data_IF_528216300043
#
_entry.id   IF_528216300043
#
_cell.length_a   1.000
_cell.length_b   1.000
_cell.length_c   1.000
_cell.angle_alpha   90.00
_cell.angle_beta   90.00
_cell.angle_gamma   90.00
#
_symmetry.space_group_name_H-M   'P 1'
#
loop_
_entity.id
_entity.type
_entity.pdbx_description
1 polymer ?
#
# COMPACT_ATOMS: atom_id res chain seq x y z
N UNK A 1 1.85 -26.97 7.63
CA UNK A 1 0.88 -27.81 8.83
C UNK A 1 -0.55 -26.41 9.25
N UNK A 2 -1.82 -26.89 8.75
CA UNK A 2 -2.51 -25.82 9.81
C UNK A 2 -2.58 -26.51 10.84
N UNK A 3 -2.38 -25.65 11.81
CA UNK A 3 -2.33 -26.29 13.17
C UNK A 3 -3.61 -26.57 13.63
N UNK A 4 -4.82 -26.61 13.43
CA UNK A 4 -6.03 -26.59 13.59
C UNK A 4 -6.93 -27.81 12.77
N UNK A 5 -7.60 -28.78 12.99
CA UNK A 5 -8.38 -29.48 12.17
C UNK A 5 -9.63 -29.12 11.66
N UNK A 6 -9.98 -27.93 12.57
CA UNK A 6 -11.55 -27.42 12.40
C UNK A 6 -11.28 -26.47 10.78
N UNK A 7 -10.12 -26.65 10.24
CA UNK A 7 -10.13 -25.89 8.76
C UNK A 7 -11.20 -27.09 7.60
N UNK A 8 -10.73 -28.14 7.96
CA UNK A 8 -10.85 -29.16 7.36
C UNK A 8 -12.96 -29.39 6.86
N UNK A 9 -13.59 -28.93 8.28
CA UNK A 9 -15.13 -29.08 8.41
C UNK A 9 -15.63 -28.00 7.45
N UNK A 10 -15.09 -26.81 7.27
CA UNK A 10 -15.30 -25.75 6.37
C UNK A 10 -16.19 -26.02 5.23
N UNK A 11 -15.77 -27.06 4.40
CA UNK A 11 -16.00 -27.12 2.96
C UNK A 11 -15.36 -26.50 2.14
N UNK A 12 -14.40 -26.20 2.08
CA UNK A 12 -13.41 -25.21 1.42
C UNK A 12 -13.06 -26.02 0.37
N UNK A 13 -13.31 -25.80 -0.95
CA UNK A 13 -12.88 -26.37 -2.14
C UNK A 13 -11.51 -25.82 -2.37
N UNK A 14 -11.08 -24.50 -1.93
CA UNK A 14 -9.85 -24.20 -2.69
C UNK A 14 -8.78 -24.47 -1.85
N UNK A 15 -7.47 -24.41 -2.53
CA UNK A 15 -6.39 -24.55 -1.35
C UNK A 15 -6.42 -23.43 -0.52
N UNK A 16 -5.72 -23.51 0.67
CA UNK A 16 -5.98 -23.13 1.67
C UNK A 16 -4.32 -22.82 2.35
N UNK A 17 -3.74 -21.48 2.38
CA UNK A 17 -2.44 -21.72 2.74
C UNK A 17 -2.17 -20.42 4.00
N UNK A 18 -1.33 -20.48 5.07
CA UNK A 18 -1.62 -19.56 6.37
C UNK A 18 -0.58 -18.60 5.76
N UNK A 19 -1.19 -17.32 6.45
CA UNK A 19 -0.89 -15.81 6.68
C UNK A 19 0.85 -16.31 7.22
N UNK A 20 2.08 -15.65 7.54
CA UNK A 20 2.94 -16.09 8.01
C UNK A 20 3.84 -14.69 8.11
N UNK A 21 4.36 -14.55 9.29
CA UNK A 21 5.84 -13.59 8.91
C UNK A 21 5.16 -12.03 9.05
N UNK A 22 4.02 -11.90 9.56
CA UNK A 22 3.27 -10.78 9.27
C UNK A 22 4.16 -9.43 10.01
N UNK A 23 5.27 -9.63 11.45
CA UNK A 23 5.64 -8.71 12.35
C UNK A 23 7.04 -8.84 12.14
N UNK A 24 7.09 -9.28 11.17
CA UNK A 24 9.11 -9.42 11.30
C UNK A 24 9.30 -7.87 9.88
N UNK A 25 8.03 -7.86 8.88
CA UNK A 25 8.38 -7.08 7.52
C UNK A 25 8.38 -5.44 8.41
N UNK A 26 9.33 -4.72 7.43
CA UNK A 26 9.54 -3.25 7.38
C UNK A 26 9.50 -2.37 6.31
N UNK A 27 9.61 -1.12 6.25
CA UNK A 27 9.34 -0.57 5.12
C UNK A 27 10.61 -1.11 4.32
N UNK A 28 11.76 -1.22 4.61
CA UNK A 28 13.27 -1.80 3.86
C UNK A 28 12.62 -3.25 2.90
N UNK A 29 11.82 -4.17 3.31
CA UNK A 29 11.30 -5.38 2.80
C UNK A 29 10.30 -4.71 1.56
N UNK A 30 9.99 -3.85 1.49
CA UNK A 30 9.12 -3.12 0.23
C UNK A 30 9.75 -3.03 -0.70
N UNK A 31 9.74 -3.90 -1.88
CA UNK A 31 10.30 -4.07 -3.35
C UNK A 31 10.50 -2.94 -3.81
N UNK A 32 11.18 -1.73 -4.41
CA UNK A 32 11.20 -0.73 -5.30
C UNK A 32 10.60 0.33 -4.30
N UNK A 33 9.76 0.35 -3.20
CA UNK A 33 9.05 1.60 -2.34
C UNK A 33 9.91 1.85 -1.18
N UNK A 34 10.91 1.30 -0.66
CA UNK A 34 11.26 1.37 0.34
C UNK A 34 11.82 2.62 1.28
N UNK A 35 11.67 3.70 0.69
CA UNK A 35 12.19 5.23 0.79
C UNK A 35 11.81 5.39 2.58
N UNK A 36 12.63 6.27 3.22
CA UNK A 36 12.30 6.68 4.96
C UNK A 36 12.53 7.84 5.10
N UNK A 37 12.09 9.02 3.79
CA UNK A 37 12.81 9.94 3.90
C UNK A 37 12.28 10.85 5.64
N UNK A 38 12.81 12.30 5.87
CA UNK A 38 12.69 13.00 6.58
C UNK A 38 11.48 14.11 6.48
N UNK A 39 10.54 13.18 6.98
CA UNK A 39 8.72 14.37 6.65
C UNK A 39 9.07 15.24 7.97
N UNK A 40 8.23 16.10 7.37
CA UNK A 40 7.64 17.95 8.07
C UNK A 40 6.32 18.37 7.24
N UNK A 41 5.45 18.83 8.29
CA UNK A 41 3.94 19.30 7.65
C UNK A 41 4.02 20.49 8.44
N UNK A 42 3.72 21.92 7.85
CA UNK A 42 3.41 23.06 8.34
C UNK A 42 2.11 23.43 8.71
N UNK A 43 1.98 23.40 10.15
CA UNK A 43 0.48 23.50 10.67
C UNK A 43 -0.51 24.56 10.41
N UNK A 44 -0.17 25.49 9.79
CA UNK A 44 -0.99 26.85 9.54
C UNK A 44 -1.31 26.27 7.72
N UNK A 45 -0.08 26.25 7.00
CA UNK A 45 -0.30 25.92 5.53
C UNK A 45 -0.52 24.87 5.26
N UNK A 46 -0.19 24.15 5.79
CA UNK A 46 -0.51 22.56 5.22
C UNK A 46 0.65 22.43 4.47
N UNK A 47 1.86 22.77 4.07
CA UNK A 47 2.69 22.56 3.23
C UNK A 47 3.43 21.31 3.47
N UNK A 48 3.57 20.29 2.94
CA UNK A 48 4.71 18.97 3.68
C UNK A 48 5.73 19.17 2.61
N UNK A 49 6.81 18.97 3.43
CA UNK A 49 8.40 19.03 3.00
C UNK A 49 8.96 17.60 3.72
N UNK A 50 9.58 17.27 2.48
CA UNK A 50 10.64 15.73 2.42
C UNK A 50 12.17 15.84 2.17
N UNK A 51 12.90 15.98 3.30
CA UNK A 51 14.27 16.11 2.96
C UNK A 51 14.77 17.50 2.79
N UNK A 52 13.91 18.36 3.02
CA UNK A 52 13.80 20.05 2.72
C UNK A 52 13.43 20.16 1.26
N UNK A 53 12.58 19.63 0.90
CA UNK A 53 12.16 19.80 -0.33
C UNK A 53 9.97 19.45 -0.69
N UNK A 54 10.01 20.91 -0.75
CA UNK A 54 8.60 20.97 -0.98
C UNK A 54 7.98 19.82 -1.77
N UNK A 55 6.93 19.05 -1.12
CA UNK A 55 6.26 18.04 -1.98
C UNK A 55 4.95 18.40 -2.63
N UNK A 56 4.88 19.05 -3.93
CA UNK A 56 3.98 19.86 -5.06
C UNK A 56 3.55 19.03 -5.82
N UNK A 57 2.29 18.47 -6.39
CA UNK A 57 2.05 18.04 -7.59
C UNK A 57 0.72 19.26 -7.94
N UNK A 58 0.59 19.22 -9.36
CA UNK A 58 -0.35 20.22 -9.75
C UNK A 58 -1.90 19.22 -9.92
N UNK A 59 -2.74 19.68 -10.20
CA UNK A 59 -3.69 19.09 -10.18
C UNK A 59 -3.91 18.60 -11.92
N UNK A 60 -4.02 17.34 -12.23
CA UNK A 60 -4.13 16.77 -13.53
C UNK A 60 -5.72 17.20 -14.25
N UNK A 61 -5.50 18.10 -15.08
CA UNK A 61 -6.99 18.11 -16.22
C UNK A 61 -6.82 16.95 -16.70
N UNK A 62 -6.40 15.44 -16.91
CA UNK A 62 -6.73 14.69 -17.84
C UNK A 62 -5.85 13.86 -17.05
N UNK A 63 -6.61 12.25 -17.35
CA UNK A 63 -5.54 10.89 -17.11
C UNK A 63 -5.84 9.84 -17.59
N UNK A 64 -4.51 9.18 -18.34
CA UNK A 64 -4.95 8.55 -18.64
C UNK A 64 -5.63 6.93 -17.96
N UNK A 65 -6.20 5.63 -19.08
CA UNK A 65 -7.40 4.54 -18.45
C UNK A 65 -8.08 4.56 -17.88
N UNK A 66 -8.76 5.95 -18.40
CA UNK A 66 -10.42 6.89 -18.14
C UNK A 66 -11.17 6.42 -19.23
N UNK A 67 -12.17 7.39 -19.35
CA UNK A 67 -12.98 7.65 -20.55
C UNK A 67 -12.25 6.69 -21.85
N UNK A 68 -11.79 6.31 -22.03
CA UNK A 68 -10.88 6.11 -23.67
C UNK A 68 -11.00 4.31 -23.04
N UNK A 69 -11.52 3.59 -21.84
CA UNK A 69 -11.75 2.48 -21.40
C UNK A 69 -12.77 2.12 -21.06
N UNK A 70 -13.79 3.02 -20.52
CA UNK A 70 -14.83 2.48 -19.81
C UNK A 70 -16.32 3.08 -20.83
N UNK A 71 -16.75 2.10 -20.73
CA UNK A 71 -18.47 2.34 -21.35
C UNK A 71 -19.38 3.29 -20.26
N UNK A 72 -19.26 3.15 -18.81
CA UNK A 72 -19.56 4.56 -18.46
C UNK A 72 -19.03 4.92 -17.10
#
# INVERSE_FOLDING_TARGET
>A
MILNDSVKSYGLKKQIEIVKNTRTVTKLDMKFNNATPKMEVDLEAFTVITDGVHCKADAATSLPLTYQYFIY
#
